data_IF_253645065951
#
_entry.id   IF_253645065951
#
_cell.length_a   1.000
_cell.length_b   1.000
_cell.length_c   1.000
_cell.angle_alpha   90.00
_cell.angle_beta   90.00
_cell.angle_gamma   90.00
#
_symmetry.space_group_name_H-M   'P 1'
#
loop_
_entity.id
_entity.type
_entity.pdbx_description
1 polymer ?
#
# COMPACT_ATOMS: atom_id res chain seq x y z
N UNK A 1 13.12 7.12 -19.11
CA UNK A 1 12.74 6.22 -18.74
C UNK A 1 11.41 6.05 -19.28
N UNK A 2 10.98 5.03 -19.67
CA UNK A 2 9.95 4.47 -20.62
C UNK A 2 8.45 4.33 -19.63
N UNK A 3 7.68 3.97 -20.46
CA UNK A 3 6.37 4.31 -19.17
C UNK A 3 6.32 2.55 -19.28
N UNK A 4 4.49 1.88 -19.41
CA UNK A 4 4.74 0.22 -19.08
C UNK A 4 3.47 0.21 -17.71
N UNK A 5 2.51 1.18 -17.93
CA UNK A 5 1.42 0.81 -17.31
C UNK A 5 0.53 -0.22 -17.59
N UNK A 6 0.07 -1.56 -16.52
CA UNK A 6 -0.56 -2.51 -16.56
C UNK A 6 -1.63 -2.64 -15.03
N UNK A 7 -2.33 -3.71 -15.98
CA UNK A 7 -3.68 -3.71 -14.95
C UNK A 7 -3.46 -5.15 -14.64
N UNK A 8 -2.90 -5.66 -13.07
CA UNK A 8 -2.55 -6.83 -13.24
C UNK A 8 -3.96 -7.58 -11.91
N UNK A 9 -4.54 -8.52 -12.22
CA UNK A 9 -5.28 -9.24 -11.22
C UNK A 9 -4.76 -9.91 -10.11
N UNK A 10 -5.41 -10.44 -9.04
CA UNK A 10 -5.27 -10.58 -7.84
C UNK A 10 -4.46 -12.15 -7.68
N UNK A 11 -4.15 -12.85 -9.18
CA UNK A 11 -3.73 -14.39 -9.48
C UNK A 11 -2.44 -14.91 -10.42
N UNK A 12 -2.01 -12.88 -10.71
CA UNK A 12 -0.94 -12.41 -11.73
C UNK A 12 -1.23 -12.50 -13.16
N UNK A 13 -3.07 -12.58 -13.42
CA UNK A 13 -3.33 -12.04 -14.96
C UNK A 13 -2.69 -10.80 -15.22
N UNK A 14 -2.49 -10.77 -16.28
CA UNK A 14 -2.31 -9.35 -16.97
C UNK A 14 -3.81 -9.26 -17.60
N UNK A 15 -4.30 -7.88 -17.24
CA UNK A 15 -5.45 -7.52 -17.41
C UNK A 15 -5.75 -6.57 -19.09
N UNK A 16 -4.93 -6.14 -18.31
CA UNK A 16 -4.63 -4.89 -19.29
C UNK A 16 -2.91 -4.54 -19.44
N UNK A 17 -2.06 -3.83 -20.75
CA UNK A 17 -0.78 -3.57 -20.78
C UNK A 17 0.31 -4.92 -20.94
N UNK A 18 1.77 -4.51 -20.25
CA UNK A 18 1.86 -3.32 -19.95
C UNK A 18 2.51 -2.52 -21.72
N UNK A 19 1.95 -1.32 -21.47
CA UNK A 19 2.36 -0.60 -22.59
C UNK A 19 3.20 0.44 -22.73
N UNK A 20 4.04 0.29 -23.69
CA UNK A 20 5.69 1.10 -23.56
C UNK A 20 5.66 2.21 -25.13
N UNK A 21 4.54 1.87 -25.90
CA UNK A 21 4.67 2.43 -27.13
C UNK A 21 4.11 3.99 -27.12
N UNK A 22 3.28 4.71 -25.98
CA UNK A 22 3.14 5.60 -26.43
C UNK A 22 1.82 6.25 -25.50
N UNK A 23 1.55 7.46 -25.11
CA UNK A 23 0.41 7.66 -24.42
C UNK A 23 -0.40 7.62 -24.43
N UNK A 24 -1.04 6.36 -23.41
CA UNK A 24 -2.53 5.88 -23.37
C UNK A 24 -2.76 5.56 -22.59
N UNK A 25 -4.44 5.14 -22.57
CA UNK A 25 -4.82 4.95 -21.19
C UNK A 25 -5.96 3.50 -21.30
N UNK A 26 -5.44 2.59 -20.00
CA UNK A 26 -5.53 1.27 -19.74
C UNK A 26 -7.02 1.09 -19.40
N UNK A 27 -7.98 0.51 -19.84
CA UNK A 27 -9.08 -0.01 -19.70
C UNK A 27 -9.07 -1.59 -18.80
N UNK A 28 -9.67 -2.13 -17.99
CA UNK A 28 -9.70 -3.51 -17.82
C UNK A 28 -11.08 -3.44 -16.70
N UNK A 29 -12.04 -4.75 -17.03
CA UNK A 29 -13.29 -5.14 -16.30
C UNK A 29 -13.12 -5.92 -15.57
N UNK A 30 -13.33 -5.41 -13.66
CA UNK A 30 -12.34 -6.11 -12.55
C UNK A 30 -13.82 -6.84 -11.93
N UNK A 31 -13.48 -8.17 -11.51
CA UNK A 31 -13.80 -9.10 -10.50
C UNK A 31 -13.44 -9.14 -9.05
N UNK A 32 -14.35 -8.36 -8.20
CA UNK A 32 -14.09 -8.40 -6.85
C UNK A 32 -14.13 -9.72 -6.32
N UNK A 33 -14.22 -11.02 -6.94
CA UNK A 33 -14.06 -12.27 -6.19
C UNK A 33 -13.16 -12.79 -6.24
N UNK A 34 -11.89 -12.00 -7.27
CA UNK A 34 -10.83 -12.96 -7.93
C UNK A 34 -9.64 -12.63 -5.96
N UNK A 35 -10.34 -11.64 -5.19
CA UNK A 35 -9.13 -11.59 -3.96
C UNK A 35 -10.04 -12.23 -2.89
N UNK A 36 -10.98 -13.12 -3.02
CA UNK A 36 -11.23 -14.18 -2.23
C UNK A 36 -10.64 -15.34 -2.46
N UNK A 37 -10.43 -15.78 -3.81
CA UNK A 37 -9.66 -16.70 -4.28
C UNK A 37 -8.37 -16.70 -4.16
N UNK A 38 -7.83 -15.50 -4.20
CA UNK A 38 -6.10 -15.22 -4.16
C UNK A 38 -5.88 -15.37 -2.66
N UNK A 39 -7.05 -14.93 -1.86
CA UNK A 39 -6.66 -15.27 -0.49
C UNK A 39 -6.67 -16.33 -0.06
N UNK A 40 -7.61 -17.14 -0.37
CA UNK A 40 -8.13 -18.59 -0.30
C UNK A 40 -6.70 -19.65 -0.26
N UNK A 41 -5.67 -19.42 -1.45
CA UNK A 41 -4.84 -19.86 -1.98
C UNK A 41 -3.43 -19.35 -0.70
N UNK A 42 -3.45 -18.09 -0.77
CA UNK A 42 -2.17 -17.01 0.07
C UNK A 42 -2.49 -16.01 0.93
N UNK A 43 -3.26 -15.73 2.33
CA UNK A 43 -3.35 -14.36 3.25
C UNK A 43 -2.38 -14.37 3.98
N UNK A 44 -1.57 -13.89 3.82
CA UNK A 44 0.34 -13.14 4.22
C UNK A 44 -0.13 -12.78 5.57
N UNK A 45 -1.31 -12.37 6.02
CA UNK A 45 -1.48 -10.94 7.20
C UNK A 45 -2.92 -12.18 8.24
N UNK A 46 -3.44 -13.39 7.42
CA UNK A 46 -4.12 -13.86 8.16
C UNK A 46 -3.58 -14.98 8.54
N UNK A 47 -4.41 -16.08 7.85
CA UNK A 47 -3.92 -17.60 8.15
C UNK A 47 -2.44 -18.29 8.21
N UNK A 48 -1.74 -17.35 7.22
CA UNK A 48 -0.47 -17.69 7.11
C UNK A 48 0.62 -16.87 8.03
N UNK A 49 0.33 -15.92 8.58
CA UNK A 49 0.67 -15.10 9.95
C UNK A 49 1.04 -16.09 11.16
N UNK A 50 2.10 -15.48 11.56
CA UNK A 50 2.65 -16.02 13.04
C UNK A 50 3.02 -15.37 13.70
N UNK A 51 2.00 -14.60 14.55
CA UNK A 51 2.18 -13.33 15.34
C UNK A 51 3.31 -14.16 16.75
N UNK A 52 3.05 -15.67 16.80
CA UNK A 52 4.12 -15.93 18.01
C UNK A 52 5.83 -15.84 17.61
N UNK A 53 6.11 -15.46 16.37
CA UNK A 53 7.26 -15.20 15.89
C UNK A 53 7.61 -13.84 15.54
N UNK A 54 6.80 -13.25 14.40
CA UNK A 54 6.50 -11.70 13.94
C UNK A 54 5.63 -10.99 14.78
N UNK A 55 5.67 -9.64 15.11
CA UNK A 55 4.96 -8.70 14.95
C UNK A 55 5.59 -7.47 14.51
N UNK A 56 4.86 -6.52 13.45
CA UNK A 56 5.04 -5.48 12.93
C UNK A 56 4.34 -4.52 14.08
N UNK A 57 5.32 -3.68 14.33
CA UNK A 57 4.29 -2.11 15.17
C UNK A 57 4.62 -1.27 13.87
N UNK A 58 3.38 -0.50 13.99
CA UNK A 58 3.84 1.08 12.89
C UNK A 58 3.50 2.20 13.77
N UNK A 59 4.69 3.07 13.78
CA UNK A 59 4.19 4.26 14.42
C UNK A 59 3.67 5.17 13.49
N UNK A 60 2.23 5.54 13.25
CA UNK A 60 1.60 6.16 12.44
C UNK A 60 1.07 7.75 13.03
N UNK A 61 2.08 8.34 14.00
CA UNK A 61 2.07 9.60 14.01
C UNK A 61 3.04 10.63 13.13
N UNK A 62 2.42 11.61 13.15
CA UNK A 62 2.89 12.53 12.06
C UNK A 62 4.89 13.13 12.73
N UNK A 63 5.73 12.66 11.98
CA UNK A 63 7.16 12.99 12.16
C UNK A 63 7.04 14.49 11.78
N UNK A 64 7.06 15.49 12.18
CA UNK A 64 7.41 17.08 11.98
C UNK A 64 8.85 16.81 11.82
N UNK A 65 9.76 17.90 10.40
CA UNK A 65 10.98 17.72 10.45
C UNK A 65 11.29 18.91 11.76
N UNK A 66 10.79 19.92 12.35
CA UNK A 66 10.73 20.85 12.87
C UNK A 66 10.40 21.06 13.54
N UNK A 67 10.81 21.38 15.26
CA UNK A 67 9.53 21.84 16.20
C UNK A 67 10.03 23.13 16.75
N UNK A 68 8.96 23.87 17.26
CA UNK A 68 9.17 25.46 17.46
C UNK A 68 9.49 25.58 19.07
N UNK A 69 10.35 26.26 19.83
CA UNK A 69 10.81 26.05 21.45
C UNK A 69 9.60 27.17 21.79
N UNK A 70 8.94 26.83 22.10
CA UNK A 70 8.18 28.48 22.66
C UNK A 70 8.95 28.36 24.14
N UNK A 71 9.51 29.86 23.96
CA UNK A 71 9.94 30.37 25.18
C UNK A 71 8.81 30.84 25.97
N UNK A 72 8.79 29.78 27.45
CA UNK A 72 8.03 30.30 28.74
C UNK A 72 8.14 31.49 28.87
N UNK A 73 7.26 32.65 28.65
CA UNK A 73 7.33 33.89 29.74
C UNK A 73 6.85 33.26 31.02
N UNK A 74 7.46 34.25 31.92
CA UNK A 74 7.24 34.27 33.71
C UNK A 74 5.82 33.66 34.14
N UNK A 75 5.85 33.03 34.55
CA UNK A 75 4.34 32.44 35.43
C UNK A 75 4.35 33.66 36.54
N UNK A 76 3.36 34.58 36.68
CA UNK A 76 3.38 35.56 37.26
C UNK A 76 2.47 34.95 38.98
N UNK A 77 2.76 35.56 40.15
CA UNK A 77 2.34 34.54 41.13
C UNK A 77 1.36 34.14 41.81
#
# INVERSE_FOLDING_TARGET
MRGGSAIIDPLGEVLAGPDFSAETILYADINPNQILRGKYDFDVSGHYARPDVFQLHVDTREKRAVSAISATGPQEP
#
